data_IF_177944706838
#
_entry.id   IF_177944706838
#
_cell.length_a   1.000
_cell.length_b   1.000
_cell.length_c   1.000
_cell.angle_alpha   90.00
_cell.angle_beta   90.00
_cell.angle_gamma   90.00
#
_symmetry.space_group_name_H-M   'P 1'
#
loop_
_entity.id
_entity.type
_entity.pdbx_description
1 polymer ?
#
# COMPACT_ATOMS: atom_id res chain seq x y z
N UNK A 1 -19.68 -6.97 -3.07
CA UNK A 1 -18.82 -8.01 -3.70
C UNK A 1 -17.68 -6.31 -4.01
N UNK A 2 -16.93 -6.47 -2.95
CA UNK A 2 -15.72 -5.56 -2.78
C UNK A 2 -14.51 -5.87 -3.28
N UNK A 3 -13.85 -4.45 -4.05
CA UNK A 3 -13.02 -5.07 -4.68
C UNK A 3 -12.04 -3.71 -4.88
N UNK A 4 -10.78 -3.85 -4.72
CA UNK A 4 -9.39 -2.84 -4.85
C UNK A 4 -9.43 -2.06 -6.33
N UNK A 5 -9.54 -0.46 -6.27
CA UNK A 5 -9.94 -0.06 -8.23
C UNK A 5 -8.95 0.41 -8.37
N UNK A 6 -7.50 0.32 -7.94
CA UNK A 6 -5.94 0.36 -8.55
C UNK A 6 -6.10 -1.24 -9.12
N UNK A 7 -5.54 -2.15 -8.27
CA UNK A 7 -5.62 -3.44 -9.15
C UNK A 7 -6.13 -4.61 -9.74
N UNK A 8 -7.79 -3.87 -9.42
CA UNK A 8 -9.23 -4.50 -9.62
C UNK A 8 -9.48 -6.19 -8.99
N UNK A 9 -8.24 -6.55 -8.05
CA UNK A 9 -8.79 -7.03 -7.39
C UNK A 9 -9.84 -7.78 -6.38
N UNK A 10 -10.71 -8.66 -5.91
CA UNK A 10 -11.67 -8.75 -5.01
C UNK A 10 -11.18 -8.66 -3.49
N UNK A 11 -11.29 -8.06 -2.72
CA UNK A 11 -11.06 -8.08 -1.53
C UNK A 11 -12.27 -8.42 -0.53
N UNK A 12 -12.98 -8.58 -0.69
CA UNK A 12 -13.91 -9.72 0.17
C UNK A 12 -15.68 -9.37 -0.33
N UNK A 13 -16.48 -9.74 0.94
CA UNK A 13 -17.63 -9.88 0.63
C UNK A 13 -17.94 -8.83 2.56
N UNK A 14 -18.50 -7.43 2.03
CA UNK A 14 -19.02 -6.24 2.83
C UNK A 14 -20.62 -6.07 2.57
N UNK A 15 -21.35 -5.52 3.15
CA UNK A 15 -22.81 -4.92 3.43
C UNK A 15 -22.41 -3.87 2.28
N UNK A 16 -23.44 -3.36 2.03
CA UNK A 16 -23.50 -2.42 0.71
C UNK A 16 -22.91 -1.16 1.41
N UNK A 17 -23.56 -0.72 2.75
CA UNK A 17 -23.14 0.63 3.78
C UNK A 17 -21.79 0.65 3.64
N UNK A 18 -20.67 -0.38 3.40
CA UNK A 18 -19.47 -0.65 3.97
C UNK A 18 -18.73 -0.42 2.98
N UNK A 19 -19.16 -0.95 1.88
CA UNK A 19 -18.89 -1.03 0.37
C UNK A 19 -18.96 0.64 -0.69
N UNK A 20 -19.85 1.61 0.18
CA UNK A 20 -20.01 2.82 -0.28
C UNK A 20 -19.02 3.74 0.63
N UNK A 21 -18.29 3.17 1.36
CA UNK A 21 -17.60 4.38 2.64
C UNK A 21 -16.45 4.06 2.55
N UNK A 22 -15.70 2.37 2.08
CA UNK A 22 -14.32 2.07 2.49
C UNK A 22 -13.24 3.25 1.53
N UNK A 23 -13.32 3.66 0.42
CA UNK A 23 -12.65 4.77 -0.36
C UNK A 23 -12.89 5.48 0.26
N UNK A 24 -13.95 6.31 1.07
CA UNK A 24 -13.96 7.63 1.56
C UNK A 24 -13.15 7.73 3.14
N UNK A 25 -12.92 7.00 3.33
CA UNK A 25 -12.84 6.86 5.09
C UNK A 25 -11.10 7.49 5.33
N UNK A 26 -11.11 8.40 6.59
CA UNK A 26 -9.58 9.00 6.11
C UNK A 26 -9.15 8.46 6.98
N UNK A 27 -8.81 6.85 7.46
CA UNK A 27 -7.61 6.04 7.78
C UNK A 27 -7.49 6.59 9.24
N UNK A 28 -7.94 7.40 10.20
CA UNK A 28 -7.26 7.72 11.59
C UNK A 28 -6.79 6.08 12.35
N UNK A 29 -6.17 6.17 13.10
CA UNK A 29 -5.06 4.98 13.93
C UNK A 29 -6.26 4.30 14.21
N UNK A 30 -6.02 2.49 14.13
CA UNK A 30 -7.11 1.87 15.25
C UNK A 30 -8.25 1.62 13.77
N UNK A 31 -8.48 2.25 12.76
CA UNK A 31 -9.16 2.14 12.09
C UNK A 31 -9.58 0.96 11.20
N UNK A 32 -10.76 0.20 11.90
CA UNK A 32 -11.30 -1.15 10.95
C UNK A 32 -11.13 -1.09 9.53
N UNK A 33 -11.57 0.05 8.81
CA UNK A 33 -11.50 -0.26 7.60
C UNK A 33 -10.52 0.03 6.52
N UNK A 34 -9.33 0.69 7.17
CA UNK A 34 -7.73 0.29 7.03
C UNK A 34 -7.16 -0.73 7.22
N UNK A 35 -7.55 -1.61 8.32
CA UNK A 35 -7.00 -2.87 8.70
C UNK A 35 -7.70 -3.94 7.57
N UNK A 36 -8.84 -3.86 7.07
CA UNK A 36 -9.45 -4.82 6.38
C UNK A 36 -8.67 -4.16 4.60
N UNK A 37 -8.63 -2.87 4.45
CA UNK A 37 -8.02 -2.57 3.15
C UNK A 37 -6.93 -2.81 3.31
N UNK A 38 -5.80 -3.29 3.90
CA UNK A 38 -4.45 -3.95 4.19
C UNK A 38 -3.78 -5.34 3.90
N UNK A 39 -5.14 -5.83 5.00
CA UNK A 39 -5.06 -7.39 4.63
C UNK A 39 -6.66 -8.01 4.76
N UNK A 40 -6.79 -8.01 3.37
CA UNK A 40 -8.25 -8.30 2.69
C UNK A 40 -8.47 -9.84 2.85
N UNK A 41 -9.55 -10.69 3.47
CA UNK A 41 -9.24 -11.64 3.54
C UNK A 41 -9.73 -12.10 1.90
N UNK A 42 -9.36 -11.70 1.19
CA UNK A 42 -9.43 -12.32 -0.29
C UNK A 42 -8.21 -12.16 -1.12
N UNK A 43 -7.43 -12.00 -0.23
CA UNK A 43 -6.04 -11.28 -0.69
C UNK A 43 -5.15 -12.84 -1.32
N UNK A 44 -5.20 -13.96 -0.89
CA UNK A 44 -4.51 -14.73 -0.66
C UNK A 44 -5.39 -15.16 -2.26
N UNK A 45 -6.58 -15.21 -2.66
CA UNK A 45 -6.98 -15.78 -3.56
C UNK A 45 -6.59 -15.41 -4.91
N UNK A 46 -6.20 -13.82 -5.14
CA UNK A 46 -5.94 -12.75 -5.76
C UNK A 46 -7.06 -13.05 -6.86
N UNK A 47 -8.07 -13.04 -6.72
CA UNK A 47 -9.42 -13.17 -8.03
C UNK A 47 -9.39 -11.73 -8.21
N UNK A 48 -9.87 -11.97 -10.34
CA UNK A 48 -9.78 -11.17 -10.64
C UNK A 48 -11.33 -9.99 -10.31
N UNK A 49 -11.83 -8.94 -9.64
CA UNK A 49 -13.05 -8.51 -9.67
C UNK A 49 -13.77 -8.44 -11.21
N UNK A 50 -14.78 -9.20 -11.64
CA UNK A 50 -15.45 -9.33 -13.19
C UNK A 50 -16.88 -8.47 -13.22
N UNK A 51 -17.12 -7.98 -12.65
CA UNK A 51 -18.25 -6.46 -12.60
C UNK A 51 -18.05 -5.99 -13.97
N UNK A 52 -18.90 -4.60 -14.24
CA UNK A 52 -18.52 -3.69 -15.55
C UNK A 52 -17.86 -2.96 -15.52
N UNK A 53 -16.77 -3.33 -16.35
CA UNK A 53 -15.58 -3.19 -16.29
C UNK A 53 -15.98 -1.66 -16.96
N UNK A 54 -15.47 -1.17 -15.64
CA UNK A 54 -14.68 0.38 -15.76
C UNK A 54 -13.46 -0.12 -16.37
N UNK A 55 -13.27 0.23 -17.38
CA UNK A 55 -11.57 0.16 -17.67
C UNK A 55 -10.34 0.21 -17.19
N UNK A 56 -9.48 -0.56 -16.01
CA UNK A 56 -8.68 -0.04 -15.72
C UNK A 56 -8.01 0.39 -16.34
N UNK A 57 -8.16 2.18 -16.55
CA UNK A 57 -6.69 2.57 -17.68
C UNK A 57 -5.46 2.34 -16.82
N UNK A 58 -4.78 2.07 -17.38
CA UNK A 58 -3.11 1.85 -16.92
C UNK A 58 -2.97 2.92 -16.27
N UNK A 59 -1.97 2.78 -15.29
CA UNK A 59 -1.68 4.06 -14.23
C UNK A 59 -1.07 5.03 -15.82
N UNK A 60 -1.43 6.49 -15.61
CA UNK A 60 -0.47 7.27 -15.96
C UNK A 60 0.75 7.47 -15.65
N UNK A 61 1.89 7.58 -16.30
CA UNK A 61 2.97 7.89 -16.36
C UNK A 61 3.53 8.52 -15.52
N UNK A 62 2.77 9.17 -14.98
CA UNK A 62 3.38 10.33 -13.82
C UNK A 62 3.16 9.19 -12.78
N UNK A 63 2.24 8.70 -12.58
CA UNK A 63 1.60 7.73 -11.55
C UNK A 63 3.45 6.79 -11.48
N UNK A 64 3.47 6.06 -12.50
CA UNK A 64 4.49 4.93 -12.24
C UNK A 64 6.44 5.92 -12.32
N UNK A 65 6.07 7.11 -13.10
CA UNK A 65 7.27 7.86 -11.88
C UNK A 65 7.29 8.29 -10.63
N UNK A 66 6.45 8.77 -10.21
CA UNK A 66 5.74 8.91 -8.53
C UNK A 66 6.70 7.70 -8.34
N UNK A 67 5.89 6.77 -8.52
CA UNK A 67 6.05 5.06 -7.55
C UNK A 67 7.87 5.08 -7.64
N UNK A 68 8.43 4.86 -9.02
CA UNK A 68 9.89 5.07 -8.98
C UNK A 68 10.42 5.64 -7.72
N UNK A 69 10.35 7.03 -7.61
CA UNK A 69 10.80 8.07 -7.00
C UNK A 69 11.02 7.73 -5.49
N UNK A 70 9.58 7.21 -5.27
CA UNK A 70 9.20 6.68 -3.67
C UNK A 70 10.42 5.70 -3.49
N UNK A 71 10.34 4.52 -4.31
CA UNK A 71 11.52 3.27 -4.27
C UNK A 71 12.39 3.67 -4.14
N UNK A 72 13.11 4.83 -5.01
CA UNK A 72 14.22 4.93 -4.97
C UNK A 72 14.85 5.81 -3.46
N UNK A 73 13.88 6.70 -3.53
CA UNK A 73 14.05 7.17 -1.59
C UNK A 73 13.83 6.34 -0.48
N UNK A 74 13.34 5.10 -0.46
CA UNK A 74 13.14 4.33 0.60
C UNK A 74 14.78 3.37 0.15
N UNK A 75 14.61 2.96 -0.69
CA UNK A 75 16.58 2.43 -0.55
C UNK A 75 17.50 2.82 -0.45
N UNK A 76 17.24 4.43 -0.89
CA UNK A 76 18.09 5.12 -0.16
C UNK A 76 18.57 5.47 1.38
N UNK A 77 17.28 5.53 2.12
CA UNK A 77 16.95 5.71 3.44
C UNK A 77 17.58 4.20 3.96
N UNK A 78 16.96 3.40 3.49
CA UNK A 78 17.59 2.12 4.36
C UNK A 78 18.86 1.76 4.06
N UNK A 79 19.77 1.84 2.81
CA UNK A 79 20.77 2.29 2.39
C UNK A 79 21.62 2.99 3.70
N UNK A 80 21.53 4.08 3.90
CA UNK A 80 21.96 5.03 4.87
C UNK A 80 21.91 4.71 6.53
N UNK A 81 20.40 4.00 6.66
CA UNK A 81 20.25 3.19 7.99
C UNK A 81 21.78 1.96 8.56
N UNK A 82 21.99 1.44 7.56
CA UNK A 82 22.34 0.47 7.21
C UNK A 82 24.24 0.69 7.48
N UNK A 83 24.42 2.09 7.03
CA UNK A 83 25.63 2.48 6.77
C UNK A 83 26.14 3.40 8.02
N UNK A 84 24.99 3.71 8.70
CA UNK A 84 25.28 4.47 10.09
C UNK A 84 25.56 3.62 11.39
N UNK A 85 25.79 2.16 11.12
CA UNK A 85 25.78 1.27 11.88
C UNK A 85 27.32 1.14 12.15
N UNK A 86 28.16 1.66 11.33
CA UNK A 86 29.66 1.88 11.50
C UNK A 86 30.53 2.79 11.92
N UNK A 87 29.90 4.00 12.75
CA UNK A 87 30.72 5.22 12.99
C UNK A 87 30.97 4.94 15.09
N UNK A 88 31.95 5.27 15.28
CA UNK A 88 32.25 5.25 16.60
C UNK A 88 32.54 4.58 17.91
N UNK A 89 33.07 3.74 18.12
CA UNK A 89 34.07 3.71 18.98
C UNK A 89 35.43 3.46 19.60
N UNK A 90 35.92 4.43 18.75
CA UNK A 90 37.05 5.15 18.83
C UNK A 90 37.06 5.72 20.31
N UNK A 91 37.41 5.29 21.50
CA UNK A 91 37.65 6.01 22.83
C UNK A 91 38.67 6.50 22.53
N UNK A 92 39.06 8.00 22.83
CA UNK A 92 40.10 8.67 23.01
C UNK A 92 41.41 7.87 24.29
N UNK A 93 42.53 7.76 24.13
CA UNK A 93 43.71 7.21 25.49
C UNK A 93 43.33 8.17 26.59
N UNK A 94 43.51 7.62 28.10
CA UNK A 94 44.29 8.59 28.94
C UNK A 94 45.01 7.10 29.30
#
# INVERSE_FOLDING_TARGET
>A
MDHDHETGLVRGYVCRHCNSRLDSCLHLSGCPWADYQNDPPALPMRLPYHGRTRQISPPSASVLREREIVADAALAILAALHSGAKRDRGAPKS
#
